data_IF_144920690119
#
_entry.id   IF_144920690119
#
_cell.length_a   1.000
_cell.length_b   1.000
_cell.length_c   1.000
_cell.angle_alpha   90.00
_cell.angle_beta   90.00
_cell.angle_gamma   90.00
#
_symmetry.space_group_name_H-M   'P 1'
#
loop_
_entity.id
_entity.type
_entity.pdbx_description
1 polymer ?
#
# COMPACT_ATOMS: atom_id res chain seq x y z
N UNK A 1 -30.85 2.80 30.36
CA UNK A 1 -30.12 3.12 29.16
C UNK A 1 -29.30 1.84 29.26
N UNK A 2 -30.15 0.61 28.11
CA UNK A 2 -29.21 -0.25 28.08
C UNK A 2 -28.48 -0.17 26.56
N UNK A 3 -27.12 -0.41 26.88
CA UNK A 3 -26.66 -0.77 25.05
C UNK A 3 -26.85 -1.91 24.34
N UNK A 4 -26.67 -1.08 23.27
CA UNK A 4 -27.14 -2.46 21.98
C UNK A 4 -25.72 -2.96 20.88
N UNK A 5 -25.23 -3.79 20.63
CA UNK A 5 -24.54 -3.58 19.25
C UNK A 5 -25.78 -3.72 17.68
N UNK A 6 -25.86 -2.26 17.33
CA UNK A 6 -26.08 -2.39 16.25
C UNK A 6 -25.45 -2.98 14.51
N UNK A 7 -25.83 -4.01 13.99
CA UNK A 7 -24.96 -4.34 12.99
C UNK A 7 -25.44 -4.62 11.70
N UNK A 8 -27.33 -3.67 11.59
CA UNK A 8 -28.15 -3.81 10.21
C UNK A 8 -27.10 -3.51 9.17
N UNK A 9 -26.22 -2.40 9.07
CA UNK A 9 -25.33 -1.78 7.85
C UNK A 9 -24.27 -2.58 7.88
N UNK A 10 -23.75 -3.67 8.22
CA UNK A 10 -22.23 -4.45 7.65
C UNK A 10 -21.55 -3.84 8.89
N UNK A 11 -21.81 -2.87 9.50
CA UNK A 11 -20.37 -2.00 10.60
C UNK A 11 -21.47 -2.51 11.66
N UNK A 12 -20.20 -2.15 12.99
CA UNK A 12 -21.18 -2.63 14.25
C UNK A 12 -21.00 -0.97 14.86
N UNK A 13 -21.98 -0.56 15.40
CA UNK A 13 -22.37 0.57 16.24
C UNK A 13 -22.85 -0.21 17.68
N UNK A 14 -22.33 1.31 18.97
CA UNK A 14 -23.05 0.81 20.06
C UNK A 14 -23.89 1.89 20.53
N UNK A 15 -25.13 1.55 20.20
CA UNK A 15 -26.49 2.53 20.84
C UNK A 15 -27.02 2.23 22.33
N UNK A 16 -27.01 3.59 22.85
CA UNK A 16 -27.47 3.59 24.07
C UNK A 16 -29.06 3.46 24.18
N UNK A 17 -29.86 3.25 24.95
CA UNK A 17 -31.40 3.12 24.17
C UNK A 17 -32.02 2.26 25.55
N UNK A 18 -33.69 3.13 25.60
CA UNK A 18 -34.34 1.76 26.63
C UNK A 18 -35.30 1.14 25.60
N UNK A 19 -35.22 1.62 24.19
CA UNK A 19 -36.01 1.30 23.12
C UNK A 19 -35.39 0.27 22.12
N UNK A 20 -35.36 -0.39 22.54
CA UNK A 20 -34.17 -1.49 21.48
C UNK A 20 -35.18 -1.66 20.16
N UNK A 21 -34.63 -1.80 19.09
CA UNK A 21 -34.94 -2.37 17.41
C UNK A 21 -34.55 -3.56 17.29
N UNK A 22 -35.61 -4.08 16.53
CA UNK A 22 -35.20 -5.61 15.83
C UNK A 22 -34.12 -5.84 15.13
N UNK A 23 -33.04 -6.75 15.22
CA UNK A 23 -31.41 -7.20 15.26
C UNK A 23 -30.66 -6.53 15.63
N UNK A 24 -30.73 -6.00 17.06
CA UNK A 24 -29.86 -5.20 17.79
C UNK A 24 -29.81 -6.42 18.50
N UNK A 25 -28.34 -6.31 19.35
CA UNK A 25 -27.32 -7.81 19.81
C UNK A 25 -27.30 -6.63 21.16
N UNK A 26 -27.80 -7.04 22.22
CA UNK A 26 -28.04 -6.52 23.58
C UNK A 26 -26.29 -6.39 24.34
N UNK A 27 -25.96 -5.59 24.57
CA UNK A 27 -24.55 -5.51 24.99
C UNK A 27 -24.36 -6.16 26.57
N UNK A 28 -23.56 -6.95 26.37
CA UNK A 28 -23.06 -7.66 27.93
C UNK A 28 -22.28 -6.25 29.27
N UNK A 29 -22.77 -6.57 30.45
CA UNK A 29 -21.78 -5.43 30.91
C UNK A 29 -19.73 -6.09 31.16
N UNK A 30 -19.99 -7.15 30.79
CA UNK A 30 -18.56 -7.61 30.69
C UNK A 30 -18.04 -7.00 29.26
N UNK A 31 -18.60 -6.92 28.29
CA UNK A 31 -18.18 -6.31 27.01
C UNK A 31 -17.82 -4.75 27.26
N UNK A 32 -16.88 -4.20 26.45
CA UNK A 32 -16.67 -2.56 26.16
C UNK A 32 -17.65 -1.66 25.47
N UNK A 33 -17.69 -0.54 25.28
CA UNK A 33 -18.76 0.08 25.35
C UNK A 33 -17.89 0.97 23.72
N UNK A 34 -16.44 0.21 23.49
CA UNK A 34 -15.61 1.07 22.34
C UNK A 34 -16.05 -0.15 21.08
N UNK A 35 -17.13 -0.17 20.11
CA UNK A 35 -17.72 -0.18 19.11
C UNK A 35 -16.38 -1.16 17.92
N UNK A 36 -15.69 0.15 17.89
CA UNK A 36 -14.50 -0.44 17.55
C UNK A 36 -13.50 -1.76 17.41
N UNK A 37 -13.34 -2.10 19.09
CA UNK A 37 -13.11 -3.59 19.18
C UNK A 37 -13.57 -4.26 18.50
N UNK A 38 -14.84 -4.91 18.08
CA UNK A 38 -15.41 -5.57 17.65
C UNK A 38 -15.59 -5.57 16.36
N UNK A 39 -15.87 -6.87 15.50
CA UNK A 39 -16.15 -7.10 14.22
C UNK A 39 -17.08 -8.11 14.09
N UNK A 40 -17.34 -8.23 12.72
CA UNK A 40 -18.67 -9.41 12.06
C UNK A 40 -17.59 -10.51 11.49
N UNK A 41 -17.82 -11.91 12.27
CA UNK A 41 -17.49 -12.62 11.63
C UNK A 41 -18.36 -13.53 10.25
N UNK A 42 -17.85 -14.36 9.53
CA UNK A 42 -18.38 -14.80 8.14
C UNK A 42 -20.23 -15.32 8.20
N UNK A 43 -20.28 -15.13 9.54
CA UNK A 43 -22.19 -15.63 9.86
C UNK A 43 -22.90 -14.75 10.41
N UNK A 44 -22.25 -13.50 10.55
CA UNK A 44 -22.22 -12.40 10.91
C UNK A 44 -22.65 -11.94 12.05
N UNK A 45 -21.62 -12.49 13.18
CA UNK A 45 -21.58 -12.53 14.70
C UNK A 45 -20.78 -11.33 15.23
N UNK A 46 -21.40 -10.67 15.84
CA UNK A 46 -20.35 -9.76 16.92
C UNK A 46 -19.25 -10.65 17.64
N UNK A 47 -18.12 -10.38 17.30
CA UNK A 47 -16.63 -11.19 17.91
C UNK A 47 -15.88 -9.71 18.03
N UNK A 48 -15.10 -9.90 19.63
CA UNK A 48 -13.96 -9.42 20.24
C UNK A 48 -12.93 -9.21 18.98
N UNK A 49 -12.21 -8.24 18.41
CA UNK A 49 -11.23 -8.66 17.66
C UNK A 49 -10.06 -8.46 18.52
N UNK A 50 -9.95 -7.70 19.82
CA UNK A 50 -8.98 -7.61 20.59
C UNK A 50 -9.19 -7.95 22.00
N UNK A 51 -9.12 -9.31 22.39
CA UNK A 51 -9.75 -9.92 23.31
C UNK A 51 -8.28 -9.56 24.88
N UNK A 52 -8.31 -9.50 26.42
CA UNK A 52 -7.80 -9.29 27.36
C UNK A 52 -7.05 -8.05 27.13
N UNK A 53 -7.16 -6.83 25.83
CA UNK A 53 -7.17 -5.97 26.10
C UNK A 53 -7.60 -4.45 27.03
N UNK A 54 -7.04 -3.68 27.53
CA UNK A 54 -8.00 -2.47 27.69
C UNK A 54 -8.53 -1.40 26.60
N UNK A 55 -9.69 -0.65 26.67
CA UNK A 55 -10.07 0.76 25.79
C UNK A 55 -9.23 1.14 25.03
N UNK A 56 -8.43 1.80 26.07
CA UNK A 56 -6.92 2.41 25.86
C UNK A 56 -6.02 1.90 24.88
N UNK A 57 -5.70 0.54 25.26
CA UNK A 57 -4.66 -0.18 24.43
C UNK A 57 -5.26 -0.09 22.86
N UNK A 58 -6.95 -0.61 22.97
CA UNK A 58 -7.13 -0.94 21.71
C UNK A 58 -7.46 0.21 20.73
N UNK A 59 -7.98 1.38 21.41
CA UNK A 59 -7.63 3.03 20.54
C UNK A 59 -6.08 2.97 20.21
N UNK A 60 -5.39 2.83 21.05
CA UNK A 60 -3.66 3.19 20.76
C UNK A 60 -3.45 1.89 19.42
N UNK A 61 -3.77 1.05 19.57
CA UNK A 61 -3.08 -0.23 18.47
C UNK A 61 -4.45 0.11 17.03
N UNK A 62 -5.22 0.89 17.38
CA UNK A 62 -6.26 1.15 16.22
C UNK A 62 -5.64 2.65 15.61
N UNK A 63 -5.27 3.24 16.35
CA UNK A 63 -4.67 4.55 15.74
C UNK A 63 -3.27 4.45 14.66
N UNK A 64 -2.61 3.06 15.57
CA UNK A 64 -1.35 3.02 14.86
C UNK A 64 -1.72 2.30 13.32
N UNK A 65 -2.47 1.52 13.87
CA UNK A 65 -2.77 0.88 12.62
C UNK A 65 -3.89 1.64 11.38
N UNK A 66 -4.19 2.69 11.57
CA UNK A 66 -4.77 3.77 10.88
C UNK A 66 -3.60 4.88 10.36
N UNK A 67 -2.46 4.68 11.42
CA UNK A 67 -1.24 5.75 10.94
C UNK A 67 -0.60 5.02 9.84
N UNK A 68 -0.52 3.52 10.22
CA UNK A 68 0.48 2.99 8.99
C UNK A 68 -0.17 2.71 7.59
N UNK A 69 -1.60 2.43 7.58
CA UNK A 69 -2.32 2.51 6.53
C UNK A 69 -2.16 4.06 5.83
N UNK A 70 -2.51 4.75 6.83
CA UNK A 70 -2.09 6.40 5.78
C UNK A 70 -1.10 6.74 4.94
N UNK A 71 0.30 6.40 6.08
CA UNK A 71 1.61 6.15 5.25
C UNK A 71 1.78 5.25 4.02
N UNK A 72 0.29 4.25 3.62
CA UNK A 72 0.97 3.20 2.60
C UNK A 72 -0.09 3.71 1.70
N UNK A 73 -0.98 4.37 1.86
CA UNK A 73 -2.00 5.60 0.85
C UNK A 73 -1.95 6.90 0.54
N UNK A 74 -0.87 7.23 1.01
CA UNK A 74 0.00 8.83 0.21
C UNK A 74 -0.07 8.41 -1.38
N UNK A 75 -0.88 8.92 -1.78
CA UNK A 75 -0.68 8.70 -3.30
C UNK A 75 0.65 9.69 -3.69
N UNK A 76 2.07 8.53 -4.04
CA UNK A 76 2.83 9.48 -4.43
C UNK A 76 2.17 9.93 -5.91
N UNK A 77 2.39 11.12 -5.96
CA UNK A 77 2.20 11.77 -7.21
C UNK A 77 3.28 11.11 -8.17
N UNK A 78 2.30 10.59 -9.49
CA UNK A 78 2.50 9.89 -10.35
C UNK A 78 4.05 10.44 -10.59
N UNK A 79 4.94 9.39 -10.56
CA UNK A 79 6.34 10.08 -10.73
C UNK A 79 6.98 9.62 -12.12
N UNK A 80 5.89 10.16 -13.01
CA UNK A 80 5.71 9.63 -14.87
C UNK A 80 6.99 11.47 -15.44
N UNK A 81 8.16 10.93 -15.79
CA UNK A 81 9.02 11.09 -16.29
C UNK A 81 8.91 11.79 -17.97
N UNK A 82 9.16 12.56 -18.45
CA UNK A 82 9.31 12.74 -19.63
C UNK A 82 10.90 11.34 -20.57
N UNK A 83 10.54 11.21 -21.24
CA UNK A 83 11.99 10.03 -21.88
C UNK A 83 13.57 10.75 -21.79
N UNK A 84 13.63 11.79 -21.67
CA UNK A 84 14.62 12.94 -21.62
C UNK A 84 14.71 13.18 -20.09
N UNK A 85 14.15 13.62 -19.38
CA UNK A 85 14.16 13.47 -17.95
C UNK A 85 14.37 12.14 -17.47
N UNK A 86 14.15 11.11 -17.85
CA UNK A 86 14.67 10.08 -17.32
C UNK A 86 16.11 9.97 -17.85
N UNK A 87 15.98 9.71 -19.08
CA UNK A 87 17.72 9.38 -19.39
C UNK A 87 18.63 10.59 -19.27
N UNK A 88 18.50 11.37 -18.57
CA UNK A 88 19.18 13.02 -17.84
C UNK A 88 19.31 12.49 -16.63
N UNK A 89 18.63 11.53 -15.81
CA UNK A 89 19.53 10.67 -14.52
C UNK A 89 20.41 9.71 -14.71
N UNK A 90 20.82 9.15 -15.62
CA UNK A 90 22.28 8.53 -16.50
C UNK A 90 23.06 9.47 -16.36
N UNK A 91 24.39 9.12 -15.79
CA UNK A 91 25.41 8.99 -16.44
C UNK A 91 26.07 9.10 -18.16
N UNK A 92 26.50 10.01 -19.15
CA UNK A 92 26.79 9.72 -20.47
C UNK A 92 27.66 8.47 -20.55
N UNK A 93 28.31 8.22 -19.63
CA UNK A 93 29.05 6.34 -19.50
C UNK A 93 28.48 5.40 -19.08
N UNK A 94 27.06 5.75 -17.97
CA UNK A 94 26.04 4.62 -18.11
C UNK A 94 25.29 4.74 -19.25
N UNK A 95 24.89 5.37 -19.56
CA UNK A 95 24.62 5.32 -21.24
C UNK A 95 25.09 4.76 -22.39
N UNK A 96 26.45 5.53 -22.49
CA UNK A 96 26.96 4.45 -23.30
C UNK A 96 27.82 2.84 -23.00
N UNK A 97 27.36 2.38 -21.72
CA UNK A 97 27.59 1.37 -21.14
C UNK A 97 26.12 0.49 -21.74
N UNK A 98 25.09 0.76 -21.17
CA UNK A 98 23.68 0.49 -21.36
C UNK A 98 23.30 0.44 -23.31
N UNK A 99 23.61 1.05 -23.93
CA UNK A 99 23.98 1.19 -25.51
C UNK A 99 24.34 0.11 -25.74
N UNK A 100 25.80 0.10 -25.39
CA UNK A 100 26.78 -0.77 -25.76
C UNK A 100 26.71 -2.75 -25.69
N UNK A 101 26.05 -2.29 -24.03
CA UNK A 101 25.12 -4.25 -23.93
C UNK A 101 24.50 -4.51 -24.81
N UNK A 102 23.78 -3.11 -24.74
CA UNK A 102 22.20 -3.44 -25.83
C UNK A 102 22.26 -4.11 -26.78
N UNK A 103 23.76 -4.03 -27.51
CA UNK A 103 23.81 -4.79 -28.93
C UNK A 103 24.02 -6.26 -28.85
N UNK A 104 24.81 -6.80 -27.49
CA UNK A 104 24.76 -8.53 -27.27
C UNK A 104 23.70 -9.04 -26.30
N UNK A 105 23.06 -8.04 -25.88
CA UNK A 105 21.82 -8.53 -24.72
C UNK A 105 20.67 -8.05 -25.49
N UNK A 106 19.79 -9.38 -25.69
CA UNK A 106 18.77 -9.15 -26.01
C UNK A 106 17.44 -8.29 -25.31
N UNK A 107 17.36 -8.63 -24.15
CA UNK A 107 16.79 -8.28 -23.20
C UNK A 107 16.96 -6.67 -23.01
N UNK A 108 18.00 -6.34 -22.85
CA UNK A 108 18.62 -4.82 -22.92
C UNK A 108 18.03 -4.31 -23.99
N UNK A 109 18.35 -4.58 -25.33
CA UNK A 109 17.96 -4.29 -26.35
C UNK A 109 16.45 -3.92 -26.46
N UNK A 110 15.44 -4.92 -26.15
CA UNK A 110 13.86 -4.94 -26.07
C UNK A 110 13.73 -3.76 -24.87
N UNK A 111 14.48 -3.68 -23.20
CA UNK A 111 14.55 -2.81 -22.52
C UNK A 111 14.01 -0.95 -23.18
N UNK A 112 15.44 -1.09 -24.06
CA UNK A 112 15.69 0.09 -24.94
C UNK A 112 14.85 0.72 -25.51
N UNK A 113 13.80 -0.70 -26.38
CA UNK A 113 13.47 -0.33 -27.70
C UNK A 113 12.03 0.38 -27.01
N UNK A 114 11.53 -0.40 -26.22
CA UNK A 114 10.41 0.34 -25.34
C UNK A 114 10.85 1.35 -24.62
N UNK A 115 11.31 1.78 -24.10
CA UNK A 115 11.61 2.73 -23.76
C UNK A 115 11.67 4.58 -24.87
N UNK A 116 12.54 3.61 -25.83
CA UNK A 116 12.28 5.07 -27.00
C UNK A 116 10.73 5.36 -27.70
N UNK A 117 9.35 3.71 -27.26
CA UNK A 117 8.54 3.92 -28.22
C UNK A 117 7.62 4.76 -27.13
N UNK A 118 7.75 4.49 -25.62
CA UNK A 118 7.25 4.72 -24.48
C UNK A 118 6.66 6.62 -24.79
N UNK A 119 5.54 7.19 -24.23
CA UNK A 119 5.02 8.01 -24.56
C UNK A 119 5.95 8.73 -23.05
N UNK A 120 5.77 8.12 -22.43
CA UNK A 120 6.18 8.64 -20.73
C UNK A 120 6.59 7.26 -19.68
N UNK A 121 7.82 7.82 -18.97
CA UNK A 121 8.42 6.92 -17.91
C UNK A 121 7.83 7.13 -16.69
N UNK A 122 7.13 5.60 -16.39
CA UNK A 122 6.45 6.12 -14.66
C UNK A 122 7.44 5.24 -14.00
N UNK A 123 7.87 5.82 -12.94
CA UNK A 123 9.27 5.32 -11.95
C UNK A 123 8.45 4.25 -11.37
N UNK A 124 7.23 4.07 -11.18
CA UNK A 124 6.93 2.92 -10.10
C UNK A 124 6.27 1.79 -10.98
N UNK A 125 6.38 1.92 -12.16
CA UNK A 125 5.37 0.92 -13.18
C UNK A 125 6.72 -0.44 -13.34
N UNK A 126 6.22 -1.74 -12.57
CA UNK A 126 7.08 -2.57 -12.45
C UNK A 126 8.26 -2.98 -14.46
N UNK A 127 7.91 -2.50 -15.32
CA UNK A 127 8.16 -3.20 -16.40
C UNK A 127 9.64 -1.72 -16.35
N UNK A 128 9.45 -0.73 -15.58
CA UNK A 128 10.81 0.60 -15.47
C UNK A 128 11.74 -0.01 -14.34
N UNK A 129 10.94 -0.14 -13.34
CA UNK A 129 11.61 -0.91 -12.40
C UNK A 129 12.34 -2.45 -12.67
N UNK A 130 11.89 -3.24 -13.26
CA UNK A 130 12.50 -4.60 -13.62
C UNK A 130 13.42 -4.68 -15.13
N UNK A 131 13.26 -3.48 -15.79
CA UNK A 131 14.68 -2.66 -16.59
C UNK A 131 15.99 -2.46 -15.79
N UNK A 132 15.17 -1.71 -15.13
CA UNK A 132 17.13 -0.96 -14.28
C UNK A 132 17.43 -1.75 -13.23
N UNK A 133 16.79 -2.68 -12.70
CA UNK A 133 17.21 -4.12 -12.24
C UNK A 133 17.80 -5.29 -12.57
N UNK A 134 17.44 -5.42 -14.13
CA UNK A 134 18.48 -5.88 -15.05
C UNK A 134 19.62 -5.40 -15.80
N UNK A 135 19.92 -4.36 -15.61
CA UNK A 135 20.74 -3.37 -15.96
C UNK A 135 21.74 -3.71 -14.59
N UNK A 136 21.13 -3.47 -13.33
CA UNK A 136 22.08 -4.50 -12.25
C UNK A 136 22.50 -5.66 -12.35
N UNK A 137 21.80 -6.63 -12.97
CA UNK A 137 22.10 -8.09 -12.75
C UNK A 137 23.02 -7.96 -13.88
N UNK A 138 23.05 -7.25 -15.00
CA UNK A 138 24.45 -7.37 -16.08
C UNK A 138 25.59 -6.28 -16.08
N UNK A 139 25.84 -5.75 -14.40
CA UNK A 139 26.67 -4.91 -14.19
C UNK A 139 26.69 -3.85 -14.96
N UNK A 140 26.23 -3.30 -15.23
CA UNK A 140 25.99 -1.76 -15.99
C UNK A 140 25.65 -0.51 -15.31
N UNK A 141 24.73 -1.17 -13.86
CA UNK A 141 24.28 -0.09 -13.18
C UNK A 141 25.18 -0.56 -11.26
N UNK A 142 25.05 0.50 -10.49
CA UNK A 142 25.09 -0.66 -8.87
C UNK A 142 23.35 -0.38 -8.93
N UNK A 143 23.35 -1.34 -7.57
CA UNK A 143 21.96 -1.29 -6.91
C UNK A 143 21.98 0.34 -6.33
N UNK A 144 22.65 0.39 -5.93
CA UNK A 144 22.62 2.38 -5.16
C UNK A 144 22.27 3.04 -6.81
N UNK A 145 22.82 2.83 -7.82
CA UNK A 145 22.53 3.92 -8.89
C UNK A 145 20.86 3.66 -8.96
N UNK A 146 20.67 2.14 -9.12
CA UNK A 146 19.10 2.12 -9.60
C UNK A 146 17.99 2.59 -8.59
N UNK A 147 18.41 3.04 -7.07
CA UNK A 147 17.80 3.48 -6.25
C UNK A 147 17.85 5.24 -6.78
N UNK A 148 19.00 5.82 -7.26
CA UNK A 148 19.27 7.22 -7.62
C UNK A 148 18.55 7.73 -8.57
N UNK A 149 18.48 6.30 -9.66
CA UNK A 149 17.58 6.88 -10.49
C UNK A 149 16.16 6.27 -10.38
N UNK A 150 15.46 6.26 -9.50
CA UNK A 150 14.24 5.67 -8.84
C UNK A 150 13.75 6.90 -7.96
N UNK A 151 14.89 7.59 -7.47
CA UNK A 151 14.35 8.57 -6.36
C UNK A 151 14.12 10.12 -7.09
#
# INVERSE_FOLDING_TARGET
MNAYFDIRNGHIAIIETDTPEPGWVKLKSTQSRLAARYRLDDDGKVVDAYPGKTDEEVLAAIAEQQAAQAQSTAPSSPRVLTKLQFLNRFTNEELAAVYTAAKTNVLIEVFMDKLKLAQEVNLDDPQTVGGLQSLAAAGLLSEARVQEVLA
#
